data_IF_811126528568
#
_entry.id   IF_811126528568
#
_cell.length_a   1.000
_cell.length_b   1.000
_cell.length_c   1.000
_cell.angle_alpha   90.00
_cell.angle_beta   90.00
_cell.angle_gamma   90.00
#
_symmetry.space_group_name_H-M   'P 1'
#
loop_
_entity.id
_entity.type
_entity.pdbx_description
1 polymer ?
#
# COMPACT_ATOMS: atom_id res chain seq x y z
N UNK A 1 27.54 -17.12 4.12
CA UNK A 1 27.77 -15.77 4.31
C UNK A 1 28.18 -15.13 3.02
N UNK A 2 26.97 -14.61 2.24
CA UNK A 2 27.05 -13.68 0.90
C UNK A 2 28.29 -12.35 1.21
N UNK A 3 28.84 -11.99 0.65
CA UNK A 3 30.34 -11.57 0.99
C UNK A 3 29.54 -9.54 0.30
N UNK A 4 29.86 -8.91 1.12
CA UNK A 4 29.17 -7.67 0.95
C UNK A 4 29.36 -7.40 -0.65
N UNK A 5 29.80 -7.70 -1.29
CA UNK A 5 30.12 -7.31 -3.16
C UNK A 5 29.38 -8.29 -3.50
N UNK A 6 28.69 -9.15 -3.00
CA UNK A 6 27.32 -10.14 -3.94
C UNK A 6 26.17 -9.37 -3.10
N UNK A 7 25.58 -8.62 -2.13
CA UNK A 7 24.72 -7.97 -2.18
C UNK A 7 24.88 -6.66 -2.53
N UNK A 8 25.62 -5.57 -2.87
CA UNK A 8 25.59 -4.33 -3.82
C UNK A 8 25.04 -5.13 -5.14
N UNK A 9 25.60 -6.02 -5.83
CA UNK A 9 25.42 -6.53 -6.90
C UNK A 9 23.93 -7.03 -7.23
N UNK A 10 23.20 -7.68 -6.08
CA UNK A 10 22.45 -8.09 -5.77
C UNK A 10 21.15 -6.77 -5.58
N UNK A 11 21.40 -5.61 -5.22
CA UNK A 11 20.86 -4.81 -5.07
C UNK A 11 20.55 -3.91 -6.49
N UNK A 12 22.01 -3.71 -6.79
CA UNK A 12 21.71 -3.09 -8.36
C UNK A 12 21.04 -3.79 -9.47
N UNK A 13 20.76 -5.33 -9.63
CA UNK A 13 20.36 -5.94 -10.98
C UNK A 13 19.07 -5.66 -10.14
N UNK A 14 18.62 -5.71 -8.83
CA UNK A 14 17.15 -5.57 -8.64
C UNK A 14 16.53 -4.09 -8.92
N UNK A 15 17.63 -3.10 -8.52
CA UNK A 15 17.04 -1.68 -8.95
C UNK A 15 16.92 -1.43 -10.36
N UNK A 16 18.03 -2.33 -10.93
CA UNK A 16 17.60 -2.32 -12.89
C UNK A 16 16.26 -2.75 -13.29
N UNK A 17 16.20 -4.06 -12.53
CA UNK A 17 14.70 -4.87 -13.17
C UNK A 17 13.48 -4.09 -12.33
N UNK A 18 13.73 -2.97 -11.63
CA UNK A 18 12.54 -2.58 -10.87
C UNK A 18 12.14 -1.29 -11.62
N UNK A 19 13.57 -0.41 -12.69
CA UNK A 19 13.00 0.81 -13.34
C UNK A 19 12.03 0.21 -14.97
N UNK A 20 12.76 -1.71 -15.25
CA UNK A 20 11.86 -1.92 -16.39
C UNK A 20 10.50 -2.28 -15.84
N UNK A 21 9.66 -2.55 -14.74
CA UNK A 21 9.17 -2.56 -13.86
C UNK A 21 8.34 -1.22 -14.09
N UNK A 22 8.91 -0.20 -13.87
CA UNK A 22 8.28 1.12 -13.97
C UNK A 22 8.14 1.34 -15.55
N UNK A 23 8.65 1.18 -16.33
CA UNK A 23 8.73 1.48 -18.08
C UNK A 23 7.70 0.61 -18.57
N UNK A 24 7.30 -0.68 -17.86
CA UNK A 24 6.18 -1.52 -18.22
C UNK A 24 4.79 -0.45 -18.23
N UNK A 25 5.09 -0.56 -17.06
CA UNK A 25 3.84 -0.01 -16.08
C UNK A 25 3.14 1.49 -16.94
N UNK A 26 4.04 2.46 -17.32
CA UNK A 26 4.12 3.57 -17.76
C UNK A 26 3.34 3.85 -18.94
N UNK A 27 3.44 2.34 -19.88
CA UNK A 27 2.55 2.01 -21.34
C UNK A 27 1.71 2.32 -20.82
N UNK A 28 1.07 1.76 -19.69
CA UNK A 28 -0.55 1.67 -19.48
C UNK A 28 -1.21 3.14 -18.56
N UNK A 29 -0.01 3.12 -17.93
CA UNK A 29 -0.72 3.85 -17.09
C UNK A 29 0.47 5.43 -16.72
N UNK A 30 -0.15 6.43 -17.35
CA UNK A 30 0.50 8.07 -17.39
C UNK A 30 0.44 8.31 -16.98
N UNK A 31 1.33 9.38 -16.44
CA UNK A 31 1.68 10.94 -15.58
C UNK A 31 1.36 10.48 -14.44
N UNK A 32 1.55 9.41 -13.45
CA UNK A 32 1.26 9.36 -11.84
C UNK A 32 2.27 8.26 -11.36
N UNK A 33 3.72 9.23 -11.67
CA UNK A 33 4.82 8.65 -11.68
C UNK A 33 5.11 7.92 -9.72
N UNK A 34 4.63 9.07 -9.16
CA UNK A 34 4.32 9.04 -7.51
C UNK A 34 3.46 7.88 -6.93
N UNK A 35 2.61 7.48 -8.23
CA UNK A 35 1.28 6.38 -7.38
C UNK A 35 1.84 5.30 -7.50
N UNK A 36 2.77 5.38 -8.88
CA UNK A 36 3.38 3.77 -9.32
C UNK A 36 4.79 3.74 -8.49
N UNK A 37 5.19 4.54 -7.80
CA UNK A 37 6.50 4.35 -7.02
C UNK A 37 6.16 3.84 -5.58
N UNK A 38 4.71 4.22 -5.09
CA UNK A 38 4.19 4.28 -3.53
C UNK A 38 3.76 2.45 -3.57
N UNK A 39 3.17 2.36 -4.69
CA UNK A 39 2.36 1.05 -5.23
C UNK A 39 3.51 -0.23 -5.26
N UNK A 40 4.59 0.30 -5.90
CA UNK A 40 5.43 -0.56 -6.25
C UNK A 40 6.44 -1.23 -4.56
N UNK A 41 6.58 0.61 -4.00
CA UNK A 41 6.97 0.20 -2.89
C UNK A 41 5.86 -0.59 -1.85
N UNK A 42 4.91 -0.60 -1.65
CA UNK A 42 3.79 -1.65 -1.15
C UNK A 42 4.40 -3.14 -1.21
N UNK A 43 4.44 -3.21 -3.27
CA UNK A 43 4.82 -4.85 -3.04
C UNK A 43 6.16 -5.48 -2.75
N UNK A 44 7.31 -4.56 -2.42
CA UNK A 44 8.37 -4.82 -2.73
C UNK A 44 8.56 -4.95 -1.12
N UNK A 45 8.00 -4.18 -0.28
CA UNK A 45 7.96 -3.85 1.16
C UNK A 45 7.13 -5.71 1.80
N UNK A 46 6.16 -5.92 1.00
CA UNK A 46 5.62 -6.93 1.13
C UNK A 46 4.60 -6.54 2.31
N UNK A 47 4.21 -5.73 1.94
CA UNK A 47 2.54 -5.05 2.38
C UNK A 47 1.41 -4.46 1.27
N UNK A 48 0.70 -4.09 1.95
CA UNK A 48 -0.97 -3.61 1.32
C UNK A 48 -0.74 -2.60 1.50
N UNK A 49 -1.78 -1.42 0.10
CA UNK A 49 -1.48 -0.20 0.17
C UNK A 49 -3.30 0.30 0.02
N UNK A 50 -3.66 1.69 0.49
CA UNK A 50 -4.99 2.30 0.28
C UNK A 50 -4.50 2.96 -0.48
N UNK A 51 -5.29 2.96 -1.96
CA UNK A 51 -5.53 4.42 -3.00
C UNK A 51 -6.67 4.74 -2.51
N UNK A 52 -6.65 6.12 -2.01
CA UNK A 52 -7.31 7.47 -2.29
C UNK A 52 -7.74 8.31 -3.39
N UNK A 53 -8.63 8.36 -3.96
CA UNK A 53 -9.02 8.91 -5.51
C UNK A 53 -10.70 8.89 -5.70
N UNK A 54 -10.68 10.01 -6.02
CA UNK A 54 -11.95 10.27 -7.35
C UNK A 54 -12.45 8.94 -8.20
N UNK A 55 -13.25 8.64 -8.78
CA UNK A 55 -13.47 7.67 -9.66
C UNK A 55 -12.97 8.17 -10.85
N UNK A 56 -12.64 7.12 -11.63
CA UNK A 56 -12.44 7.41 -13.12
C UNK A 56 -10.41 7.41 -13.31
N UNK A 57 -9.81 7.75 -11.96
CA UNK A 57 -8.22 7.97 -11.72
C UNK A 57 -7.44 6.68 -12.75
N UNK A 58 -7.96 5.65 -13.24
CA UNK A 58 -7.23 4.70 -13.29
C UNK A 58 -6.89 3.69 -13.13
N UNK A 59 -7.26 3.62 -10.92
CA UNK A 59 -7.20 2.65 -10.15
C UNK A 59 -7.49 1.46 -10.79
N UNK A 60 -8.02 1.32 -11.15
CA UNK A 60 -8.40 -0.56 -12.12
C UNK A 60 -7.58 -1.02 -12.53
N UNK A 61 -7.09 -0.33 -13.53
CA UNK A 61 -6.07 0.15 -14.98
C UNK A 61 -4.68 0.08 -14.14
N UNK A 62 -4.08 0.29 -12.98
CA UNK A 62 -3.00 0.24 -12.30
C UNK A 62 -2.97 -1.03 -11.63
N UNK A 63 -3.71 -1.16 -10.93
CA UNK A 63 -3.89 -3.06 -10.51
C UNK A 63 -3.82 -3.99 -11.44
N UNK A 64 -4.24 -3.93 -12.45
CA UNK A 64 -4.60 -4.89 -13.20
C UNK A 64 -2.99 -4.97 -14.04
N UNK A 65 -2.33 -3.93 -14.48
CA UNK A 65 -1.34 -3.40 -14.57
C UNK A 65 -0.20 -4.19 -14.04
N UNK A 66 0.08 -3.85 -13.33
CA UNK A 66 0.90 -4.16 -11.72
C UNK A 66 0.48 -5.56 -11.56
N UNK A 67 -0.23 -6.05 -11.64
CA UNK A 67 -1.17 -8.01 -11.68
C UNK A 67 0.04 -8.80 -13.00
N UNK A 68 -0.07 -7.77 -14.13
CA UNK A 68 1.01 -8.68 -15.05
C UNK A 68 1.88 -8.37 -15.48
N UNK A 69 2.68 -6.70 -14.84
CA UNK A 69 4.34 -6.67 -14.45
C UNK A 69 4.47 -7.30 -13.44
N UNK A 70 4.11 -7.86 -12.43
CA UNK A 70 4.68 -8.50 -10.91
C UNK A 70 4.52 -9.99 -11.09
N UNK A 71 3.87 -10.76 -12.46
CA UNK A 71 3.63 -11.82 -12.58
C UNK A 71 3.03 -12.55 -11.61
N UNK A 72 1.88 -11.57 -11.24
CA UNK A 72 0.98 -12.25 -10.11
C UNK A 72 -0.51 -12.58 -10.64
N UNK A 73 -1.03 -13.47 -10.46
CA UNK A 73 -2.59 -13.89 -10.26
C UNK A 73 -3.10 -12.61 -9.17
N UNK A 74 -3.82 -11.64 -10.45
CA UNK A 74 -4.82 -10.89 -9.74
C UNK A 74 -6.02 -11.09 -9.84
N UNK A 75 -6.85 -10.80 -8.81
CA UNK A 75 -8.65 -10.90 -8.73
C UNK A 75 -9.02 -9.22 -8.15
N UNK A 76 -10.33 -8.88 -8.42
CA UNK A 76 -11.04 -7.77 -7.80
C UNK A 76 -12.29 -8.15 -7.49
N UNK A 77 -12.82 -7.56 -6.08
CA UNK A 77 -13.67 -7.35 -5.53
C UNK A 77 -14.15 -5.91 -4.98
N UNK A 78 -15.47 -5.53 -5.84
CA UNK A 78 -16.41 -4.69 -5.54
C UNK A 78 -16.85 -4.51 -4.02
N UNK A 79 -16.34 -3.38 -3.17
CA UNK A 79 -17.07 -3.43 -1.93
C UNK A 79 -18.18 -3.06 -2.09
N UNK A 80 -19.77 -3.91 -2.12
CA UNK A 80 -21.13 -2.70 -2.12
C UNK A 80 -21.73 -3.21 -0.59
N UNK A 81 -22.87 -2.29 0.04
CA UNK A 81 -23.49 -2.44 1.50
C UNK A 81 -24.08 -4.18 1.59
N UNK A 82 -24.19 -4.82 0.64
CA UNK A 82 -24.75 -6.16 0.56
C UNK A 82 -23.95 -7.18 0.45
N UNK A 83 -22.45 -6.87 0.38
CA UNK A 83 -21.04 -7.99 0.23
C UNK A 83 -21.33 -8.97 1.15
N UNK A 84 -21.16 -9.65 2.00
CA UNK A 84 -20.84 -10.64 2.81
C UNK A 84 -19.54 -11.44 2.85
N UNK A 85 -18.92 -11.16 4.42
CA UNK A 85 -17.86 -11.61 4.70
C UNK A 85 -17.18 -13.40 3.59
N UNK A 86 -18.62 -14.25 3.55
CA UNK A 86 -18.34 -15.63 2.13
C UNK A 86 -18.32 -14.98 1.27
N UNK A 87 -18.52 -14.16 0.96
CA UNK A 87 -18.39 -13.72 -0.96
C UNK A 87 -16.87 -12.89 -0.45
N UNK A 88 -16.26 -13.16 0.30
CA UNK A 88 -14.54 -12.47 0.24
C UNK A 88 -14.42 -13.83 0.55
N UNK A 89 -14.06 -14.44 1.36
CA UNK A 89 -13.32 -15.74 2.03
C UNK A 89 -13.72 -16.71 1.45
N UNK A 90 -14.93 -16.95 0.90
CA UNK A 90 -15.51 -18.02 0.42
C UNK A 90 -16.45 -19.13 1.62
N UNK A 91 -17.09 -20.10 0.81
CA UNK A 91 -18.21 -20.37 1.38
C UNK A 91 -18.06 -22.03 1.26
N UNK A 92 -18.88 -22.66 1.84
CA UNK A 92 -19.10 -24.57 2.05
C UNK A 92 -20.62 -24.02 0.91
N UNK A 93 -20.51 -25.23 -0.27
CA UNK A 93 -21.69 -25.46 -1.30
C UNK A 93 -22.26 -26.83 -0.39
N UNK A 94 -23.45 -27.87 0.00
CA UNK A 94 -23.71 -29.05 -0.21
C UNK A 94 -23.82 -29.26 -1.71
N UNK A 95 -22.86 -30.37 -2.57
CA UNK A 95 -22.70 -30.64 -3.61
C UNK A 95 -23.46 -32.54 -3.69
N UNK A 96 -24.56 -32.40 -4.60
CA UNK A 96 -24.82 -33.80 -4.11
C UNK A 96 -24.05 -34.56 -6.16
N UNK A 97 -23.05 -35.25 -5.86
CA UNK A 97 -22.56 -35.98 -6.76
C UNK A 97 -23.63 -37.07 -7.60
N UNK A 98 -23.36 -37.26 -8.78
CA UNK A 98 -23.79 -38.23 -9.64
C UNK A 98 -24.33 -39.83 -9.19
N UNK A 99 -23.79 -40.01 -8.09
CA UNK A 99 -24.23 -41.07 -7.21
C UNK A 99 -25.44 -40.58 -6.30
N UNK A 100 -25.65 -39.97 -6.28
CA UNK A 100 -26.90 -39.26 -5.05
C UNK A 100 -25.92 -39.09 -3.46
N UNK A 101 -24.73 -39.14 -3.54
CA UNK A 101 -23.61 -38.57 -2.37
C UNK A 101 -23.94 -37.21 -2.24
N UNK A 102 -24.27 -36.70 -0.72
CA UNK A 102 -23.57 -35.28 -0.73
C UNK A 102 -22.63 -35.08 0.07
N UNK A 103 -21.65 -33.93 -0.46
CA UNK A 103 -20.47 -33.76 0.10
C UNK A 103 -20.73 -32.63 0.07
N UNK A 104 -19.83 -32.11 1.10
CA UNK A 104 -19.97 -30.22 1.08
C UNK A 104 -18.35 -29.77 0.70
N UNK A 105 -18.52 -29.40 -0.46
CA UNK A 105 -17.44 -28.54 -1.32
C UNK A 105 -17.23 -26.90 -0.93
N UNK A 106 -15.92 -26.84 -0.51
CA UNK A 106 -15.67 -25.03 -0.46
C UNK A 106 -15.41 -24.59 -2.10
N UNK A 107 -15.54 -23.79 -1.77
CA UNK A 107 -15.90 -22.57 -3.27
C UNK A 107 -14.34 -21.19 -2.62
N UNK A 108 -13.73 -21.54 -3.19
CA UNK A 108 -12.77 -20.37 -2.68
C UNK A 108 -13.04 -18.44 -3.10
N UNK A 109 -13.07 -18.13 -2.51
CA UNK A 109 -13.64 -16.74 -2.03
C UNK A 109 -12.64 -15.81 -3.12
N UNK A 110 -12.66 -14.90 -3.76
CA UNK A 110 -11.78 -14.06 -4.63
C UNK A 110 -10.33 -14.00 -3.56
N UNK A 111 -10.13 -14.04 -2.62
CA UNK A 111 -9.09 -13.68 -1.58
C UNK A 111 -8.03 -14.36 -2.32
N UNK A 112 -8.38 -15.59 -2.40
CA UNK A 112 -7.19 -16.59 -2.92
C UNK A 112 -6.73 -16.47 -4.11
N UNK A 113 -5.80 -15.48 -4.19
CA UNK A 113 -4.99 -14.67 -4.90
C UNK A 113 -3.60 -13.93 -4.43
N UNK A 114 -2.62 -13.15 -5.70
CA UNK A 114 -1.47 -12.87 -4.99
C UNK A 114 -1.91 -11.32 -4.98
N UNK A 115 -2.50 -10.67 -6.22
CA UNK A 115 -2.34 -9.03 -5.58
C UNK A 115 -4.63 -9.29 -5.86
N UNK A 116 -4.56 -8.42 -4.71
CA UNK A 116 -6.36 -8.22 -5.11
C UNK A 116 -6.53 -6.75 -4.70
N UNK A 117 -7.53 -6.35 -5.86
CA UNK A 117 -7.86 -5.21 -5.64
C UNK A 117 -9.21 -5.39 -4.73
N UNK A 118 -9.28 -4.19 -3.48
CA UNK A 118 -10.23 -4.53 -3.08
C UNK A 118 -11.40 -3.04 -3.28
N UNK A 119 -12.17 -2.43 -4.07
CA UNK A 119 -12.32 -1.30 -4.74
C UNK A 119 -13.51 -0.76 -3.40
N UNK A 120 -13.76 0.23 -3.30
CA UNK A 120 -14.46 0.82 -2.49
C UNK A 120 -14.94 0.28 -1.05
N UNK A 121 -13.83 0.01 -0.06
CA UNK A 121 -13.53 -1.18 0.79
C UNK A 121 -14.71 -0.02 2.21
N UNK A 122 -14.65 1.17 2.05
CA UNK A 122 -15.91 1.73 3.23
C UNK A 122 -17.27 1.78 2.40
N UNK A 123 -17.54 1.09 1.35
CA UNK A 123 -19.16 0.57 1.15
C UNK A 123 -19.47 -0.72 1.81
N UNK A 124 -18.63 -1.72 2.62
CA UNK A 124 -18.78 -2.94 2.89
C UNK A 124 -19.56 -2.65 4.26
N UNK A 125 -20.23 -3.12 4.97
CA UNK A 125 -20.10 -3.24 6.95
C UNK A 125 -18.98 -3.69 7.49
N UNK A 126 -18.90 -2.86 8.44
CA UNK A 126 -17.82 -3.59 9.69
C UNK A 126 -17.02 -4.87 9.50
N UNK A 127 -18.42 -5.62 9.46
CA UNK A 127 -17.92 -7.27 9.55
C UNK A 127 -17.08 -7.86 8.12
N UNK A 128 -17.88 -7.50 7.18
CA UNK A 128 -16.82 -7.56 5.92
C UNK A 128 -15.89 -6.49 6.11
N UNK A 129 -15.45 -5.78 6.42
CA UNK A 129 -14.18 -5.14 6.42
C UNK A 129 -13.11 -6.30 7.30
N UNK A 130 -13.64 -6.60 8.40
CA UNK A 130 -12.91 -7.21 9.60
C UNK A 130 -12.17 -8.48 8.37
N UNK A 131 -13.75 -8.97 7.87
CA UNK A 131 -13.05 -10.32 7.15
C UNK A 131 -12.00 -10.39 5.92
N UNK A 132 -11.69 -9.25 5.38
CA UNK A 132 -10.82 -9.36 4.54
C UNK A 132 -9.17 -8.57 5.00
N UNK A 133 -9.71 -7.74 6.39
CA UNK A 133 -8.39 -7.62 7.42
C UNK A 133 -7.62 -8.25 8.22
N UNK A 134 -8.48 -9.26 8.55
CA UNK A 134 -8.20 -10.50 9.09
C UNK A 134 -7.52 -11.48 8.00
N UNK A 135 -7.80 -11.69 6.90
CA UNK A 135 -6.88 -12.16 5.63
C UNK A 135 -6.12 -11.83 5.39
N UNK A 136 -5.75 -10.48 5.08
CA UNK A 136 -4.49 -9.59 4.98
C UNK A 136 -3.65 -9.80 6.15
N UNK A 137 -3.49 -10.09 7.84
CA UNK A 137 -2.89 -10.05 8.94
C UNK A 137 -2.65 -11.40 9.00
N UNK A 138 -3.55 -12.56 8.99
CA UNK A 138 -3.17 -14.01 9.02
C UNK A 138 -2.80 -14.82 7.93
N UNK A 139 -2.82 -14.13 6.66
CA UNK A 139 -2.47 -14.72 4.89
C UNK A 139 -2.99 -16.21 4.98
N UNK A 140 -4.14 -16.44 5.46
CA UNK A 140 -4.75 -17.97 5.88
C UNK A 140 -6.65 -17.41 6.02
N UNK A 141 -7.01 -18.43 5.54
CA UNK A 141 -8.61 -17.60 5.86
C UNK A 141 -9.11 -19.11 6.70
N UNK A 142 -10.09 -19.21 7.62
CA UNK A 142 -10.49 -20.40 8.67
C UNK A 142 -12.20 -20.65 8.39
N UNK A 143 -12.66 -21.14 7.44
CA UNK A 143 -13.72 -21.53 6.74
C UNK A 143 -14.09 -23.60 7.57
N UNK A 144 -15.27 -23.47 8.43
CA UNK A 144 -15.39 -24.67 8.40
C UNK A 144 -14.95 -25.20 9.70
N UNK A 145 -13.74 -24.70 10.57
CA UNK A 145 -12.72 -25.36 10.86
C UNK A 145 -11.11 -26.10 10.32
N UNK A 146 -11.38 -25.84 8.72
CA UNK A 146 -10.14 -26.02 8.33
C UNK A 146 -9.39 -24.83 7.76
N UNK A 147 -8.14 -24.24 8.14
CA UNK A 147 -7.43 -23.37 7.74
C UNK A 147 -6.96 -23.58 6.12
N UNK A 148 -7.01 -22.50 5.72
CA UNK A 148 -7.06 -22.47 4.05
C UNK A 148 -6.22 -21.32 3.82
N UNK A 149 -4.88 -21.60 3.57
CA UNK A 149 -3.36 -20.82 3.05
C UNK A 149 -3.62 -19.59 1.82
N UNK A 150 -3.52 -18.45 1.70
CA UNK A 150 -3.78 -17.47 0.49
C UNK A 150 -2.69 -17.94 -0.53
N UNK A 151 -2.70 -17.06 -1.55
CA UNK A 151 -2.26 -16.83 -2.47
C UNK A 151 -0.13 -16.20 -2.21
N UNK A 152 1.01 -17.05 -2.17
CA UNK A 152 1.84 -16.28 -1.81
C UNK A 152 2.95 -15.88 -3.17
N UNK A 153 3.22 -14.40 -3.13
CA UNK A 153 3.21 -13.57 -1.94
C UNK A 153 1.25 -13.11 -1.86
N UNK A 154 0.85 -12.66 -0.84
CA UNK A 154 -0.52 -12.14 -1.20
C UNK A 154 -0.46 -10.43 -0.20
N UNK A 155 -1.22 -9.79 -1.08
CA UNK A 155 -1.17 -7.93 -1.48
C UNK A 155 -2.53 -7.68 -1.89
N UNK A 156 -2.99 -6.90 -1.13
CA UNK A 156 -3.98 -6.16 -1.02
C UNK A 156 -3.94 -4.59 -1.97
N UNK A 157 -4.29 -4.04 -2.71
CA UNK A 157 -5.01 -2.90 -3.15
C UNK A 157 -6.05 -2.21 -2.87
N UNK A 158 -6.43 -1.64 -1.81
CA UNK A 158 -7.41 -1.55 -1.21
C UNK A 158 -8.07 0.40 -2.17
N UNK A 159 -9.01 0.27 -2.26
CA UNK A 159 -9.36 1.24 -2.99
C UNK A 159 -10.90 2.23 -2.07
N UNK A 160 -10.57 3.58 -2.01
CA UNK A 160 -11.60 4.53 -1.07
C UNK A 160 -12.06 6.16 -2.18
N UNK A 161 -13.09 6.37 -2.11
CA UNK A 161 -13.74 7.26 -2.93
C UNK A 161 -13.83 8.71 -1.92
N UNK A 162 -13.31 9.25 -1.47
CA UNK A 162 -13.13 10.41 -0.38
C UNK A 162 -14.85 11.39 -0.13
N UNK A 163 -15.21 11.41 -1.73
CA UNK A 163 -16.70 12.56 -1.87
C UNK A 163 -17.90 11.78 -0.89
N UNK A 164 -17.89 10.10 -1.29
CA UNK A 164 -18.75 9.47 -1.31
C UNK A 164 -19.28 9.09 0.63
N UNK A 165 -19.89 10.04 1.30
CA UNK A 165 -20.50 10.27 2.94
C UNK A 165 -21.84 9.32 2.68
N UNK A 166 -22.70 9.12 1.66
CA UNK A 166 -23.86 8.47 1.69
C UNK A 166 -23.70 6.66 1.80
N UNK A 167 -23.79 5.83 3.02
CA UNK A 167 -23.64 4.04 2.80
C UNK A 167 -22.15 3.55 2.90
N UNK A 168 -21.38 4.81 3.48
CA UNK A 168 -20.57 4.07 3.97
C UNK A 168 -20.11 4.17 5.00
N UNK A 169 -18.71 3.73 5.78
CA UNK A 169 -18.58 2.89 6.96
C UNK A 169 -16.87 2.89 6.96
N UNK A 170 -16.59 4.35 7.70
CA UNK A 170 -15.15 4.51 7.87
C UNK A 170 -13.96 3.29 8.19
N UNK A 171 -13.08 2.95 7.81
CA UNK A 171 -12.43 1.96 8.44
C UNK A 171 -11.83 2.36 9.50
N UNK A 172 -12.14 2.06 11.01
CA UNK A 172 -11.34 1.84 12.38
C UNK A 172 -9.28 2.35 12.16
N UNK A 173 -9.55 2.91 12.90
CA UNK A 173 -7.89 3.41 13.04
C UNK A 173 -7.00 2.40 13.06
N UNK A 174 -7.61 1.04 14.32
CA UNK A 174 -6.75 0.13 14.58
C UNK A 174 -6.43 -0.96 13.12
N UNK A 175 -7.69 -0.63 11.88
CA UNK A 175 -7.69 -1.82 10.72
C UNK A 175 -6.75 -0.42 9.32
N UNK A 176 -6.79 0.88 9.75
CA UNK A 176 -6.07 1.42 8.72
C UNK A 176 -4.85 1.26 8.96
N UNK A 177 -3.98 1.14 10.31
CA UNK A 177 -2.61 0.94 10.38
C UNK A 177 -1.83 -0.39 9.84
N UNK A 178 -3.06 -1.37 9.28
CA UNK A 178 -2.96 -2.49 8.58
C UNK A 178 -2.03 -2.23 7.10
N UNK A 179 -2.41 -1.23 6.54
CA UNK A 179 -1.88 -0.56 5.35
C UNK A 179 -0.45 -0.17 5.42
N UNK A 180 0.51 -0.32 4.61
CA UNK A 180 1.93 0.27 4.37
C UNK A 180 1.83 1.65 4.88
N UNK A 181 1.05 1.82 3.68
CA UNK A 181 1.19 3.57 3.23
C UNK A 181 -0.42 3.57 2.37
N UNK A 182 -0.73 4.77 2.61
CA UNK A 182 -2.02 5.82 1.56
C UNK A 182 -1.32 6.29 0.79
N UNK A 183 -2.37 6.41 -0.34
CA UNK A 183 -1.55 6.41 -1.74
C UNK A 183 -2.92 7.40 -1.72
N UNK A 184 -2.10 9.26 -1.89
CA UNK A 184 -3.27 9.89 -2.81
C UNK A 184 -2.96 9.94 -4.26
N UNK A 185 -4.01 9.41 -5.08
CA UNK A 185 -3.98 9.59 -6.75
C UNK A 185 -4.59 10.60 -7.22
N UNK A 186 -4.25 11.79 -7.48
CA UNK A 186 -4.87 13.72 -8.13
C UNK A 186 -5.50 13.32 -9.56
N UNK A 187 -6.02 13.87 -9.85
CA UNK A 187 -5.69 14.33 -11.17
C UNK A 187 -4.99 14.17 -11.94
N UNK A 188 -4.30 13.88 -12.77
CA UNK A 188 -3.63 14.14 -13.98
C UNK A 188 -3.35 15.67 -14.11
N UNK A 189 -2.05 16.12 -14.57
CA UNK A 189 -1.84 17.41 -15.09
C UNK A 189 -2.08 17.18 -16.55
N UNK A 190 -2.69 18.68 -17.13
CA UNK A 190 -2.90 18.61 -18.48
C UNK A 190 -1.96 18.05 -19.53
N UNK A 191 -0.82 17.61 -19.60
CA UNK A 191 0.18 17.15 -20.40
C UNK A 191 0.06 15.62 -20.23
N UNK A 192 -0.58 14.93 -18.90
CA UNK A 192 -0.92 13.82 -18.33
C UNK A 192 -2.16 13.15 -19.26
N UNK A 193 -2.85 14.41 -18.88
CA UNK A 193 -4.66 13.66 -19.44
C UNK A 193 -4.33 14.21 -20.82
N UNK A 194 -3.59 14.94 -21.50
CA UNK A 194 -3.58 14.86 -23.08
C UNK A 194 -3.21 13.36 -23.34
N UNK A 195 -2.48 12.87 -22.71
CA UNK A 195 -1.80 11.80 -23.45
C UNK A 195 -2.36 10.36 -23.04
N UNK A 196 -3.15 10.33 -21.61
CA UNK A 196 -4.29 9.57 -21.16
C UNK A 196 -5.40 9.58 -22.89
N UNK A 197 -5.97 10.70 -22.96
CA UNK A 197 -7.01 11.27 -23.65
C UNK A 197 -6.09 10.01 -25.33
N UNK A 198 -5.29 10.45 -25.69
CA UNK A 198 -4.60 9.88 -26.95
C UNK A 198 -4.29 8.38 -26.79
N UNK A 199 -3.81 7.89 -25.84
CA UNK A 199 -3.74 6.13 -25.26
C UNK A 199 -5.05 5.56 -25.27
N UNK A 200 -5.65 6.00 -25.00
CA UNK A 200 -7.39 5.56 -24.57
C UNK A 200 -7.99 5.63 -25.60
N UNK A 201 -7.97 6.67 -26.64
CA UNK A 201 -8.86 6.79 -27.69
C UNK A 201 -8.24 5.89 -28.99
N UNK A 202 -7.10 5.87 -29.11
CA UNK A 202 -6.48 5.19 -30.15
C UNK A 202 -6.85 3.79 -30.77
N UNK A 203 -6.37 3.28 -31.73
CA UNK A 203 -6.95 2.17 -32.46
C UNK A 203 -6.43 0.77 -31.35
N UNK A 204 -5.12 1.03 -30.83
CA UNK A 204 -4.35 -0.10 -30.32
C UNK A 204 -3.82 0.81 -28.92
N UNK A 205 -4.25 -0.24 -28.00
CA UNK A 205 -3.45 -0.16 -26.09
C UNK A 205 -2.51 -0.34 -25.78
N UNK A 206 -1.60 0.13 -25.74
CA UNK A 206 -0.19 -0.56 -25.04
C UNK A 206 -0.55 -1.46 -24.24
N UNK A 207 0.08 -2.67 -24.58
CA UNK A 207 0.24 -3.90 -23.21
C UNK A 207 1.46 -3.48 -22.53
N UNK A 208 1.36 -4.07 -21.19
CA UNK A 208 2.03 -4.57 -20.12
C UNK A 208 3.13 -5.48 -20.40
N UNK A 209 4.05 -5.74 -20.06
CA UNK A 209 5.21 -6.95 -20.57
C UNK A 209 5.65 -7.04 -19.01
N UNK A 210 5.52 -8.45 -18.52
CA UNK A 210 5.21 -9.01 -17.17
C UNK A 210 6.82 -9.19 -16.95
N UNK A 211 7.56 -8.61 -16.02
CA UNK A 211 9.17 -8.39 -15.97
C UNK A 211 9.31 -9.18 -14.67
N UNK A 212 8.73 -9.35 -13.80
CA UNK A 212 9.17 -10.37 -12.01
C UNK A 212 8.03 -11.52 -12.65
N UNK A 213 8.44 -12.39 -12.06
CA UNK A 213 7.72 -13.86 -11.52
C UNK A 213 7.38 -13.38 -9.77
N UNK A 214 6.41 -14.06 -9.33
CA UNK A 214 5.87 -14.25 -7.68
C UNK A 214 7.43 -14.39 -7.23
N UNK A 215 8.15 -15.14 -6.92
CA UNK A 215 9.40 -16.17 -6.44
C UNK A 215 10.51 -14.56 -6.68
N UNK A 216 10.20 -14.44 -7.43
CA UNK A 216 11.52 -12.78 -7.92
C UNK A 216 10.93 -11.86 -6.91
N UNK A 217 9.44 -11.26 -6.94
CA UNK A 217 9.31 -10.44 -5.77
C UNK A 217 8.98 -10.78 -3.88
N UNK A 218 9.39 -12.00 -3.93
CA UNK A 218 9.66 -12.98 -2.63
C UNK A 218 10.92 -12.33 -2.49
N UNK A 219 12.04 -12.40 -3.27
CA UNK A 219 13.52 -12.86 -3.12
C UNK A 219 13.77 -10.96 -3.44
N UNK A 220 12.94 -10.00 -3.89
CA UNK A 220 12.89 -9.23 -3.67
C UNK A 220 12.76 -8.53 -2.56
N UNK A 221 11.47 -8.88 -1.43
CA UNK A 221 11.24 -8.59 -0.60
C UNK A 221 12.20 -9.05 0.63
N UNK A 222 12.91 -10.21 -0.04
CA UNK A 222 14.03 -10.29 1.32
C UNK A 222 15.44 -9.77 1.31
N UNK A 223 15.33 -9.45 -0.27
CA UNK A 223 16.96 -8.21 -0.23
C UNK A 223 16.88 -6.83 0.66
N UNK A 224 15.48 -6.40 0.04
CA UNK A 224 15.39 -5.12 0.38
C UNK A 224 15.43 -5.04 2.27
N UNK A 225 14.76 -6.00 2.81
CA UNK A 225 15.44 -6.46 4.46
C UNK A 225 16.69 -6.84 4.49
N UNK A 226 17.63 -7.24 3.53
CA UNK A 226 18.99 -7.31 4.15
C UNK A 226 19.60 -5.90 3.61
N UNK A 227 19.43 -4.55 3.01
CA UNK A 227 19.44 -3.30 3.08
C UNK A 227 20.38 -3.00 4.06
N UNK A 228 20.87 -2.35 3.88
CA UNK A 228 21.78 -1.22 4.96
C UNK A 228 21.07 -0.03 5.30
N UNK A 229 21.15 0.14 6.03
CA UNK A 229 20.28 1.55 6.39
C UNK A 229 21.66 2.21 7.90
N UNK A 230 22.28 3.44 7.50
CA UNK A 230 22.60 4.11 8.83
C UNK A 230 21.73 4.62 9.94
N UNK A 231 22.49 4.80 10.88
CA UNK A 231 21.84 4.88 12.28
C UNK A 231 21.45 6.24 12.27
N UNK A 232 22.09 7.11 11.74
CA UNK A 232 20.97 8.45 11.70
C UNK A 232 19.62 8.39 10.93
N UNK A 233 19.84 7.37 9.77
CA UNK A 233 18.44 7.07 9.56
C UNK A 233 17.87 6.78 10.35
N UNK A 234 18.12 5.80 11.26
CA UNK A 234 17.15 4.54 12.17
C UNK A 234 16.47 5.85 13.37
N UNK A 235 17.33 6.18 13.94
CA UNK A 235 17.43 7.68 14.79
C UNK A 235 16.34 9.24 14.28
N UNK A 236 16.53 9.14 13.02
CA UNK A 236 15.40 10.22 12.62
C UNK A 236 13.97 9.50 12.10
N UNK A 237 14.01 8.12 12.06
CA UNK A 237 12.73 7.39 11.87
C UNK A 237 11.72 7.87 13.11
N UNK A 238 12.88 7.31 13.99
CA UNK A 238 12.45 7.19 15.62
C UNK A 238 11.80 8.74 15.64
N UNK A 239 12.47 9.26 16.12
CA UNK A 239 12.15 11.25 15.93
C UNK A 239 11.06 11.60 15.47
N UNK A 240 11.18 11.34 14.19
CA UNK A 240 9.96 12.13 13.54
C UNK A 240 8.45 11.23 13.69
N UNK A 241 8.40 9.78 13.79
CA UNK A 241 7.20 9.38 14.94
C UNK A 241 6.88 9.58 16.12
N UNK A 242 7.85 10.09 16.89
CA UNK A 242 8.04 10.74 18.16
C UNK A 242 7.40 12.13 18.00
N UNK A 243 7.63 12.93 17.21
CA UNK A 243 7.44 14.08 17.21
C UNK A 243 5.94 14.43 16.44
N UNK A 244 5.57 13.19 16.07
CA UNK A 244 4.02 13.21 15.68
C UNK A 244 3.38 12.64 16.70
N UNK A 245 3.49 12.20 17.75
CA UNK A 245 2.53 11.64 19.06
C UNK A 245 2.42 12.93 20.16
N UNK A 246 0.87 13.45 20.02
CA UNK A 246 0.72 14.82 21.01
C UNK A 246 1.29 14.49 22.42
N UNK A 247 1.31 13.43 23.18
CA UNK A 247 1.50 13.17 24.37
C UNK A 247 2.74 12.91 24.73
N UNK A 248 3.87 13.06 23.58
CA UNK A 248 5.40 12.96 24.07
C UNK A 248 5.44 14.30 24.14
N UNK A 249 6.74 14.18 25.26
CA UNK A 249 7.55 15.58 25.37
C UNK A 249 8.12 16.48 24.72
N UNK A 250 9.12 15.70 23.62
CA UNK A 250 9.63 16.11 22.18
C UNK A 250 8.51 16.41 21.32
N UNK A 251 7.45 16.31 21.31
CA UNK A 251 6.33 16.54 20.60
C UNK A 251 6.34 18.18 20.00
N UNK A 252 6.58 18.43 18.83
CA UNK A 252 6.65 19.89 18.84
C UNK A 252 4.98 20.86 18.91
N UNK A 253 5.12 22.17 19.72
CA UNK A 253 3.66 22.38 20.22
C UNK A 253 2.50 22.90 19.31
N UNK A 254 3.20 22.94 17.87
CA UNK A 254 1.97 22.79 16.66
C UNK A 254 1.13 21.13 16.62
N UNK A 255 1.62 20.10 17.33
CA UNK A 255 1.28 18.84 16.84
C UNK A 255 0.58 18.70 18.27
N UNK A 256 1.07 18.85 19.31
CA UNK A 256 0.04 18.90 20.71
C UNK A 256 -0.88 19.32 20.31
N UNK A 257 -1.53 20.58 20.19
CA UNK A 257 -2.27 21.49 19.87
C UNK A 257 -3.52 21.46 19.06
N UNK A 258 -2.68 20.14 17.88
CA UNK A 258 -3.55 19.93 16.53
C UNK A 258 -3.78 18.33 16.43
N UNK A 259 -3.17 17.57 17.14
CA UNK A 259 -3.44 16.01 16.93
C UNK A 259 -4.14 15.52 18.13
N UNK A 260 -4.73 14.67 17.77
CA UNK A 260 -5.81 14.11 18.48
C UNK A 260 -4.93 12.20 19.01
N UNK A 261 -4.48 11.97 18.23
CA UNK A 261 -3.58 10.73 18.45
C UNK A 261 -2.77 10.57 17.25
N UNK A 262 -1.49 10.01 17.45
CA UNK A 262 -0.27 10.28 16.89
C UNK A 262 0.03 8.41 16.54
N UNK A 263 1.26 8.34 15.53
CA UNK A 263 1.52 7.28 15.36
C UNK A 263 2.24 6.01 16.32
N UNK A 264 1.67 4.78 16.28
CA UNK A 264 2.45 3.57 16.99
C UNK A 264 3.79 2.99 16.10
N UNK A 265 4.42 1.92 17.01
CA UNK A 265 5.39 1.38 16.34
C UNK A 265 5.41 1.00 15.15
N UNK A 266 4.28 0.49 14.34
CA UNK A 266 4.29 0.06 13.02
C UNK A 266 4.69 1.45 12.23
N UNK A 267 4.51 2.64 12.92
CA UNK A 267 4.61 3.56 11.72
C UNK A 267 6.21 3.13 11.05
N UNK A 268 7.12 3.17 12.18
CA UNK A 268 8.47 3.10 12.43
C UNK A 268 8.93 2.28 11.47
N UNK A 269 8.37 0.69 11.67
CA UNK A 269 8.75 -0.46 10.67
C UNK A 269 7.99 0.01 9.54
N UNK A 270 6.97 0.81 9.01
CA UNK A 270 6.91 0.90 7.77
C UNK A 270 8.01 2.05 7.09
N UNK A 271 8.33 2.48 7.73
CA UNK A 271 8.79 3.45 7.46
C UNK A 271 10.59 3.46 7.17
N UNK A 272 11.01 2.41 8.40
CA UNK A 272 11.96 1.65 7.85
C UNK A 272 12.13 0.80 6.38
N UNK A 273 11.48 -0.15 6.14
CA UNK A 273 10.93 -1.06 4.43
C UNK A 273 11.07 0.47 3.46
N UNK A 274 9.84 1.14 4.21
CA UNK A 274 9.27 2.38 2.51
C UNK A 274 10.67 3.17 2.26
N UNK A 275 11.47 3.55 3.44
CA UNK A 275 12.64 4.36 2.79
C UNK A 275 13.44 3.53 2.04
N UNK A 276 13.58 2.33 2.55
CA UNK A 276 14.96 1.56 1.95
C UNK A 276 14.23 0.89 0.20
N UNK A 277 12.97 0.54 0.11
CA UNK A 277 12.39 1.05 -1.18
C UNK A 277 12.72 1.81 -2.05
N UNK A 278 12.23 3.27 -1.84
CA UNK A 278 12.09 4.81 -2.04
C UNK A 278 13.76 4.66 -2.69
N UNK A 279 14.92 4.32 -1.83
CA UNK A 279 16.12 4.54 -2.38
C UNK A 279 16.51 3.32 -3.37
N UNK A 280 16.10 1.91 -3.19
CA UNK A 280 16.47 1.02 -4.16
C UNK A 280 15.57 1.52 -5.92
N UNK A 281 14.31 2.10 -5.68
CA UNK A 281 13.35 2.62 -6.52
C UNK A 281 14.10 3.54 -7.54
N UNK A 282 15.13 4.74 -6.46
CA UNK A 282 15.86 5.45 -7.17
C UNK A 282 17.23 4.53 -7.40
N UNK A 283 17.77 3.72 -7.39
CA UNK A 283 19.01 3.08 -7.81
C UNK A 283 20.19 3.26 -6.82
N UNK A 284 19.59 3.60 -5.38
CA UNK A 284 20.98 3.78 -4.37
C UNK A 284 20.62 2.61 -3.08
N UNK A 285 22.02 2.35 -2.72
CA UNK A 285 22.31 1.44 -2.17
C UNK A 285 21.85 1.65 -0.48
N UNK A 286 21.45 3.04 -0.40
CA UNK A 286 21.15 2.91 1.30
C UNK A 286 20.31 4.38 1.25
N UNK A 287 19.43 4.56 1.78
CA UNK A 287 18.44 5.27 2.05
C UNK A 287 19.10 6.49 2.71
N UNK A 288 18.39 8.01 2.55
CA UNK A 288 18.56 8.94 3.09
C UNK A 288 17.65 9.89 3.55
N UNK A 289 17.90 10.99 4.43
CA UNK A 289 17.10 11.82 4.70
C UNK A 289 15.49 12.29 4.21
N UNK A 290 16.16 12.60 2.82
CA UNK A 290 15.54 13.16 1.69
C UNK A 290 14.10 11.91 1.83
N UNK A 291 14.45 9.96 2.04
CA UNK A 291 13.54 9.42 2.08
C UNK A 291 12.58 9.15 2.84
N UNK A 292 13.14 9.43 4.24
CA UNK A 292 12.54 9.80 5.09
C UNK A 292 11.11 10.88 4.98
N UNK A 293 11.70 12.11 4.97
CA UNK A 293 10.80 13.00 4.59
C UNK A 293 9.61 13.00 3.17
N UNK A 294 10.22 12.18 2.43
CA UNK A 294 8.93 11.72 0.95
C UNK A 294 8.21 10.59 1.53
N UNK A 295 8.41 10.00 2.59
CA UNK A 295 7.70 9.15 2.51
C UNK A 295 6.70 8.76 4.16
N UNK A 296 7.22 10.63 4.37
CA UNK A 296 6.34 10.82 6.17
C UNK A 296 4.86 10.54 5.47
N UNK A 297 4.34 11.52 4.62
CA UNK A 297 2.87 11.64 4.33
C UNK A 297 2.58 10.21 4.11
N UNK A 298 2.70 9.73 3.38
CA UNK A 298 2.15 8.06 2.81
C UNK A 298 1.92 7.21 3.90
N UNK A 299 2.89 7.16 4.48
CA UNK A 299 2.91 5.97 5.78
C UNK A 299 2.52 7.02 7.06
N UNK A 300 2.22 8.13 7.14
CA UNK A 300 1.42 8.50 8.59
C UNK A 300 -0.05 9.22 8.37
N UNK A 301 -0.12 9.34 7.35
CA UNK A 301 -1.23 10.28 7.20
C UNK A 301 -2.63 9.17 7.40
N UNK A 302 -2.64 8.21 7.08
CA UNK A 302 -3.71 7.50 7.94
C UNK A 302 -2.85 6.50 9.41
N UNK A 303 -2.54 7.03 10.22
CA UNK A 303 -1.48 6.52 11.26
C UNK A 303 -2.17 8.07 11.97
N UNK A 304 -2.68 8.64 11.68
CA UNK A 304 -2.55 10.21 12.90
C UNK A 304 -4.30 10.83 12.60
N UNK A 305 -4.74 11.33 13.39
CA UNK A 305 -5.69 12.55 13.41
C UNK A 305 -5.69 13.38 14.06
N UNK A 306 -6.36 14.65 13.18
CA UNK A 306 -6.15 16.13 13.81
C UNK A 306 -7.64 16.07 14.84
N UNK A 307 -7.17 16.94 15.90
CA UNK A 307 -8.56 17.03 16.27
C UNK A 307 -9.50 17.80 16.20
N UNK A 308 -11.00 17.31 16.95
CA UNK A 308 -12.06 18.27 16.14
C UNK A 308 -12.02 19.50 15.98
N UNK A 309 -10.99 20.43 16.85
CA UNK A 309 -10.46 21.59 16.94
C UNK A 309 -9.65 22.36 15.78
N UNK A 310 -8.81 21.37 15.75
CA UNK A 310 -7.94 21.51 14.53
C UNK A 310 -8.65 21.66 12.96
N UNK A 311 -9.76 20.55 13.16
CA UNK A 311 -10.56 20.10 11.36
C UNK A 311 -11.35 21.42 11.31
N UNK A 312 -11.72 21.45 12.41
CA UNK A 312 -12.76 23.22 12.65
C UNK A 312 -11.89 24.54 12.08
N UNK A 313 -10.71 23.91 12.45
CA UNK A 313 -9.66 25.67 12.17
C UNK A 313 -9.13 25.25 9.96
N UNK A 314 -9.90 24.53 10.10
CA UNK A 314 -9.34 23.60 8.39
C UNK A 314 -8.26 23.63 8.40
N UNK A 315 -7.39 22.91 9.36
CA UNK A 315 -6.29 22.31 9.38
C UNK A 315 -6.31 21.17 8.23
N UNK A 316 -4.60 21.27 7.68
CA UNK A 316 -4.74 19.49 6.79
C UNK A 316 -3.61 18.87 7.58
N UNK A 317 -3.64 17.32 7.67
CA UNK A 317 -2.97 16.77 8.13
C UNK A 317 -1.26 16.57 7.08
N UNK A 318 -1.67 16.54 6.33
CA UNK A 318 -0.24 16.16 5.47
C UNK A 318 0.64 17.25 5.12
N UNK A 319 0.22 18.60 5.38
CA UNK A 319 0.86 19.94 5.84
C UNK A 319 1.04 19.77 7.13
N UNK A 320 0.81 19.15 8.13
CA UNK A 320 1.40 19.27 9.69
C UNK A 320 2.42 17.85 9.69
N UNK A 321 1.99 16.84 8.64
CA UNK A 321 3.01 15.86 8.62
C UNK A 321 4.16 16.50 7.84
N UNK A 322 4.27 16.50 6.87
CA UNK A 322 4.97 17.23 6.37
C UNK A 322 6.07 18.88 6.38
N UNK A 323 5.31 19.26 8.19
CA UNK A 323 6.26 20.52 8.53
C UNK A 323 7.09 19.84 9.36
N UNK A 324 6.13 18.65 10.37
CA UNK A 324 6.80 17.98 11.15
C UNK A 324 8.41 17.35 10.92
N UNK A 325 7.78 16.46 9.28
CA UNK A 325 9.52 15.61 8.66
C UNK A 325 10.10 16.76 8.02
N UNK A 326 9.85 18.09 7.82
CA UNK A 326 10.84 19.13 7.75
C UNK A 326 11.72 19.76 8.62
N UNK A 327 10.97 19.71 9.88
CA UNK A 327 11.93 20.32 10.92
C UNK A 327 12.76 19.50 11.29
N UNK A 328 12.22 18.01 11.34
CA UNK A 328 13.44 16.56 12.10
C UNK A 328 14.39 16.40 11.03
N UNK A 329 14.25 16.27 9.84
CA UNK A 329 15.65 16.07 8.78
C UNK A 329 15.99 17.12 8.37
N UNK A 330 16.08 18.52 8.60
CA UNK A 330 16.66 19.70 8.92
C UNK A 330 17.67 19.76 9.73
N UNK A 331 17.09 19.43 11.07
CA UNK A 331 18.09 19.42 12.41
C UNK A 331 19.14 18.47 12.69
N UNK A 332 19.33 17.46 12.05
CA UNK A 332 20.71 16.37 11.90
C UNK A 332 20.80 16.48 10.58
N UNK A 333 21.01 17.45 9.45
CA UNK A 333 21.43 17.95 8.68
C UNK A 333 22.28 19.13 8.49
N UNK A 334 22.20 19.78 10.21
CA UNK A 334 23.00 20.46 11.12
C UNK A 334 23.75 20.05 11.96
N UNK A 335 23.44 18.80 12.34
CA UNK A 335 24.02 18.46 13.57
C UNK A 335 25.26 17.58 13.25
#
# INVERSE_FOLDING_TARGET
MTSDADLVQEIETLAAKLAEARTSIAKRFIGQDRVVDLTLTSLICGGHALLVGLPGLGKTRLVDTLSTVMGLHGNRIQFTPDLMPADILGSEVLETAADGTRAFRFIQGPVFCQLLMADEINRASPRTQSALLQAMQEKEVTIAGEHRPLGVPFHVLATQNPIEQEGTYPLPEAQLDRFLVQIDVPYPDRAAERDILLATTGVAEAEATAVFTAQELLDAQQLLRRMPVGDAIVEMILDLVRACRPTEADAPQFVRDSVSWGPGPRAAQALMLAVRAEALLGGRLVPSADDVRKLAAPVLTHRMALSFAARARGENLAALIDRVATHITKVEAAA
#
